data_IF_013287028693
#
_entry.id   IF_013287028693
#
_cell.length_a   1.000
_cell.length_b   1.000
_cell.length_c   1.000
_cell.angle_alpha   90.00
_cell.angle_beta   90.00
_cell.angle_gamma   90.00
#
_symmetry.space_group_name_H-M   'P 1'
#
loop_
_entity.id
_entity.type
_entity.pdbx_description
1 polymer ?
#
# COMPACT_ATOMS: atom_id res chain seq x y z
N UNK A 1 2.29 -3.39 7.92
CA UNK A 1 3.93 -3.23 8.28
C UNK A 1 4.59 -3.39 7.76
N UNK A 2 5.40 -4.21 7.26
CA UNK A 2 6.06 -4.47 6.05
C UNK A 2 6.10 -3.76 4.95
N UNK A 3 4.88 -2.71 4.33
CA UNK A 3 5.43 -1.61 3.25
C UNK A 3 5.97 -0.89 3.64
N UNK A 4 5.35 -0.99 5.51
CA UNK A 4 6.28 0.39 6.13
C UNK A 4 7.47 0.25 6.57
N UNK A 5 8.57 -0.57 6.29
CA UNK A 5 9.29 -1.37 7.56
C UNK A 5 9.44 -1.20 8.73
N UNK A 6 8.19 -1.28 9.38
CA UNK A 6 8.19 -1.55 11.17
C UNK A 6 8.53 -2.71 11.46
N UNK A 7 9.43 -2.69 12.58
CA UNK A 7 9.71 -3.64 13.30
C UNK A 7 8.72 -3.87 14.70
N UNK A 8 9.16 -4.28 15.29
CA UNK A 8 8.20 -5.23 16.78
C UNK A 8 7.23 -4.26 17.23
N UNK A 9 7.23 -3.19 16.85
CA UNK A 9 6.55 -1.66 17.42
C UNK A 9 5.38 -1.77 17.29
N UNK A 10 5.34 -2.55 15.92
CA UNK A 10 4.30 -2.21 14.84
C UNK A 10 3.46 -3.20 15.27
N UNK A 11 3.63 -4.76 15.71
CA UNK A 11 3.11 -5.86 16.09
C UNK A 11 1.46 -5.47 16.28
N UNK A 12 0.67 -6.42 15.46
CA UNK A 12 -0.83 -6.36 15.83
C UNK A 12 -0.81 -7.42 16.74
N UNK A 13 -0.52 -8.58 16.95
CA UNK A 13 -0.79 -9.59 17.91
C UNK A 13 0.18 -10.12 18.47
N UNK A 14 0.67 -10.59 19.64
CA UNK A 14 1.33 -11.61 20.05
C UNK A 14 0.22 -12.84 20.85
N UNK A 15 0.48 -13.57 20.12
CA UNK A 15 -0.36 -14.63 20.38
C UNK A 15 0.13 -15.29 21.93
N UNK A 16 -1.31 -15.65 22.72
CA UNK A 16 -0.96 -16.00 24.45
C UNK A 16 -0.90 -14.69 25.15
N UNK A 17 -0.87 -13.82 24.82
CA UNK A 17 -0.76 -12.26 25.56
C UNK A 17 -1.76 -11.73 25.93
N UNK A 18 -2.40 -10.88 27.08
CA UNK A 18 -3.42 -9.98 27.08
C UNK A 18 -3.24 -8.91 27.28
N UNK A 19 -3.87 -7.56 26.69
CA UNK A 19 -4.20 -6.68 27.08
C UNK A 19 -3.41 -5.58 26.57
N UNK A 20 -1.92 -6.05 25.64
CA UNK A 20 -1.32 -5.18 24.98
C UNK A 20 -1.46 -5.23 23.27
N UNK A 21 -2.53 -6.45 22.21
CA UNK A 21 -2.91 -6.69 21.36
C UNK A 21 -3.65 -5.82 20.73
N UNK A 22 -4.06 -5.48 19.54
CA UNK A 22 -5.17 -4.63 18.48
C UNK A 22 -4.42 -3.25 18.68
N UNK A 23 -3.81 -3.04 19.51
CA UNK A 23 -3.59 -1.66 19.50
C UNK A 23 -2.89 -0.35 18.25
N UNK A 24 -1.95 -1.15 17.43
CA UNK A 24 -1.30 -0.23 16.64
C UNK A 24 -2.29 -0.05 15.48
N UNK A 25 -1.58 1.46 15.13
CA UNK A 25 -2.31 2.48 14.38
C UNK A 25 -1.16 3.05 13.35
N UNK A 26 -1.57 2.86 12.28
CA UNK A 26 -0.38 3.73 11.61
C UNK A 26 -1.03 5.10 12.11
N UNK A 27 0.27 6.03 11.54
CA UNK A 27 0.07 7.53 11.85
C UNK A 27 -0.14 8.35 10.17
N UNK A 28 -0.90 9.47 10.89
CA UNK A 28 -1.65 9.95 9.24
C UNK A 28 -0.44 10.05 8.28
N UNK A 29 -0.35 10.48 7.06
CA UNK A 29 0.42 10.86 6.07
C UNK A 29 1.70 9.74 5.81
N UNK A 30 1.69 8.27 6.63
CA UNK A 30 2.76 6.82 6.13
C UNK A 30 2.55 6.34 4.79
N UNK A 31 0.95 6.16 4.54
CA UNK A 31 0.41 5.47 3.32
C UNK A 31 0.61 7.03 2.40
N UNK A 32 1.71 7.56 2.22
CA UNK A 32 1.90 8.48 1.03
C UNK A 32 2.22 7.97 -0.29
N UNK A 33 2.47 9.48 -1.58
CA UNK A 33 2.36 9.10 -2.97
C UNK A 33 3.43 8.10 -2.90
N UNK A 34 4.49 8.47 -2.43
CA UNK A 34 5.62 7.63 -2.75
C UNK A 34 5.51 6.06 -2.78
N UNK A 35 5.45 5.64 -1.14
CA UNK A 35 4.84 4.27 -1.08
C UNK A 35 3.64 3.75 -2.19
N UNK A 36 2.85 4.09 -2.26
CA UNK A 36 1.60 3.75 -3.48
C UNK A 36 2.40 3.59 -4.73
N UNK A 37 2.98 4.71 -5.39
CA UNK A 37 3.87 4.69 -6.45
C UNK A 37 4.86 2.92 -6.42
N UNK A 38 4.97 2.55 -5.55
CA UNK A 38 6.37 1.81 -4.94
C UNK A 38 5.26 0.43 -5.56
N UNK A 39 4.22 0.25 -4.55
CA UNK A 39 3.34 -0.59 -4.33
C UNK A 39 3.05 -1.26 -5.89
N UNK A 40 2.36 0.07 -6.29
CA UNK A 40 2.03 -0.18 -7.92
C UNK A 40 2.89 -0.47 -8.70
N UNK A 41 4.00 0.10 -8.94
CA UNK A 41 5.36 -0.42 -9.92
C UNK A 41 5.41 -1.85 -9.75
N UNK A 42 5.69 -2.13 -8.45
CA UNK A 42 5.83 -3.72 -7.81
C UNK A 42 4.20 -4.75 -8.43
N UNK A 43 3.01 -4.31 -8.26
CA UNK A 43 2.48 -4.83 -8.56
C UNK A 43 2.19 -5.06 -10.08
N UNK A 44 2.17 -4.16 -10.58
CA UNK A 44 2.43 -3.99 -12.56
C UNK A 44 3.59 -5.44 -12.78
N UNK A 45 5.14 -5.00 -12.05
CA UNK A 45 6.20 -5.97 -12.39
C UNK A 45 5.58 -7.62 -12.36
N UNK A 46 4.56 -7.63 -11.37
CA UNK A 46 4.27 -9.09 -10.76
C UNK A 46 3.22 -9.34 -11.82
N UNK A 47 2.41 -8.60 -12.41
CA UNK A 47 0.75 -8.83 -13.33
C UNK A 47 -0.22 -8.58 -12.28
N UNK A 48 -0.04 -8.46 -11.05
CA UNK A 48 -1.01 -8.02 -9.66
C UNK A 48 -1.95 -7.18 -10.55
N UNK A 49 -1.48 -6.06 -10.84
CA UNK A 49 -2.92 -4.73 -10.77
C UNK A 49 -4.05 -4.98 -11.91
N UNK A 50 -4.26 -6.33 -12.28
CA UNK A 50 -5.16 -6.65 -12.70
C UNK A 50 -5.26 -5.99 -14.45
N UNK A 51 -6.27 -6.54 -15.70
CA UNK A 51 -6.09 -6.14 -16.87
C UNK A 51 -7.18 -5.14 -17.11
N UNK A 52 -6.66 -4.33 -16.81
CA UNK A 52 -7.52 -2.67 -17.09
C UNK A 52 -7.43 -1.98 -18.37
N UNK A 53 -8.45 -2.99 -19.71
CA UNK A 53 -8.31 -2.19 -20.42
C UNK A 53 -9.58 -0.93 -20.43
N UNK A 54 -9.00 0.01 -19.40
CA UNK A 54 -9.47 1.54 -19.49
C UNK A 54 -8.41 2.18 -18.85
N UNK A 55 -8.93 3.74 -20.08
CA UNK A 55 -8.17 5.17 -19.66
C UNK A 55 -6.85 5.28 -20.45
N UNK A 56 -6.81 4.88 -22.32
CA UNK A 56 -6.17 5.20 -23.00
C UNK A 56 -7.20 6.53 -24.03
N UNK A 57 -7.91 7.50 -22.83
CA UNK A 57 -8.50 8.20 -24.12
C UNK A 57 -7.21 9.39 -23.69
N UNK A 58 -6.11 9.57 -25.33
CA UNK A 58 -5.07 10.03 -25.62
C UNK A 58 -6.13 11.31 -25.75
N UNK A 59 -5.52 12.70 -25.61
CA UNK A 59 -5.82 14.38 -25.91
C UNK A 59 -5.65 13.86 -27.34
N UNK A 60 -6.52 14.24 -28.56
CA UNK A 60 -6.02 14.31 -29.53
C UNK A 60 -7.38 15.82 -30.39
N UNK A 61 -5.94 16.81 -30.41
CA UNK A 61 -6.94 17.53 -31.46
C UNK A 61 -7.97 18.36 -31.33
N UNK A 62 -8.88 19.39 -30.97
CA UNK A 62 -9.92 20.35 -31.15
C UNK A 62 -8.99 21.40 -32.47
N UNK A 63 -9.11 21.25 -33.60
CA UNK A 63 -9.36 22.11 -34.47
C UNK A 63 -10.04 21.62 -35.44
#
# INVERSE_FOLDING_TARGET
QDWLELGNSARINLPATVGTNWKWRMLPGQAGSELKAEILEMTQVYGRAGSSEAGQSTEKNQK
#
